data_IF_831729685961
#
_entry.id   IF_831729685961
#
_cell.length_a   1.000
_cell.length_b   1.000
_cell.length_c   1.000
_cell.angle_alpha   90.00
_cell.angle_beta   90.00
_cell.angle_gamma   90.00
#
_symmetry.space_group_name_H-M   'P 1'
#
loop_
_entity.id
_entity.type
_entity.pdbx_description
1 polymer ?
#
# COMPACT_ATOMS: atom_id res chain seq x y z
N UNK A 1 -9.52 24.85 15.29
CA UNK A 1 -8.56 23.66 15.41
C UNK A 1 -7.75 23.54 13.96
N UNK A 2 -6.62 23.69 13.80
CA UNK A 2 -5.70 23.44 12.98
C UNK A 2 -5.94 22.00 13.19
N UNK A 3 -6.49 21.43 11.61
CA UNK A 3 -6.23 19.98 11.28
C UNK A 3 -5.32 19.63 11.28
N UNK A 4 -4.57 18.58 12.23
CA UNK A 4 -2.85 18.57 12.21
C UNK A 4 -3.16 17.02 10.90
N UNK A 5 -2.44 17.25 9.64
CA UNK A 5 -2.17 16.07 8.68
C UNK A 5 -1.40 15.21 9.48
N UNK A 6 -2.32 13.97 9.80
CA UNK A 6 -1.97 12.17 10.55
C UNK A 6 -1.43 12.16 8.91
N UNK A 7 0.31 11.89 9.22
CA UNK A 7 0.95 10.97 8.52
C UNK A 7 1.08 9.78 8.95
N UNK A 8 0.03 9.00 8.02
CA UNK A 8 0.46 7.23 8.33
C UNK A 8 1.63 6.78 8.56
N UNK A 9 2.14 6.23 9.88
CA UNK A 9 3.09 6.06 10.29
C UNK A 9 3.27 4.32 9.38
N UNK A 10 4.07 3.90 8.41
CA UNK A 10 3.95 2.60 8.23
C UNK A 10 5.67 2.07 8.56
N UNK A 11 5.90 1.18 8.22
CA UNK A 11 7.50 0.80 8.64
C UNK A 11 7.94 0.91 7.32
N UNK A 12 9.50 1.31 7.18
CA UNK A 12 10.14 2.04 6.63
C UNK A 12 10.06 1.08 4.87
N UNK A 13 10.06 -0.26 4.69
CA UNK A 13 9.87 -1.36 3.50
C UNK A 13 8.47 -0.70 2.96
N UNK A 14 7.22 -0.46 3.59
CA UNK A 14 6.22 0.41 2.96
C UNK A 14 7.05 1.89 1.76
N UNK A 15 7.66 2.15 2.27
CA UNK A 15 8.31 3.52 1.20
C UNK A 15 9.10 2.74 0.40
N UNK A 16 9.66 1.51 0.59
CA UNK A 16 10.87 1.53 -0.59
C UNK A 16 10.05 1.60 -2.04
N UNK A 17 9.48 1.90 -2.63
CA UNK A 17 8.75 1.73 -3.96
C UNK A 17 8.63 3.79 -4.13
N UNK A 18 8.65 4.34 -3.36
CA UNK A 18 8.62 6.03 -3.33
C UNK A 18 10.04 6.11 -4.09
N UNK A 19 10.50 7.52 -4.90
CA UNK A 19 11.49 7.54 -5.54
C UNK A 19 12.44 8.15 -4.15
N UNK A 20 13.61 8.76 -4.15
CA UNK A 20 14.25 9.09 -3.45
C UNK A 20 14.36 10.84 -3.29
N UNK A 21 13.64 11.27 -4.58
CA UNK A 21 13.26 12.73 -4.44
C UNK A 21 11.68 13.16 -3.61
N UNK A 22 10.91 12.24 -3.82
CA UNK A 22 9.41 12.30 -2.65
C UNK A 22 10.03 11.94 -1.45
N UNK A 23 10.77 10.97 -0.82
CA UNK A 23 11.13 10.72 -0.09
C UNK A 23 11.62 12.15 0.95
N UNK A 24 12.66 12.46 0.17
CA UNK A 24 13.27 13.70 0.40
C UNK A 24 12.51 15.15 0.64
N UNK A 25 11.54 15.12 -0.03
CA UNK A 25 10.05 16.14 -0.14
C UNK A 25 9.75 15.64 1.19
N UNK A 26 8.72 14.60 1.28
CA UNK A 26 8.39 14.47 2.64
C UNK A 26 9.49 14.97 3.88
N UNK A 27 10.89 14.52 3.82
CA UNK A 27 11.83 14.80 5.02
C UNK A 27 11.82 15.75 4.95
N UNK A 28 11.80 16.80 3.92
CA UNK A 28 12.03 18.40 3.90
C UNK A 28 10.83 18.84 4.80
N UNK A 29 9.25 18.47 3.87
CA UNK A 29 7.88 18.92 4.47
C UNK A 29 7.99 18.65 6.08
N UNK A 30 8.33 17.29 6.26
CA UNK A 30 8.11 17.06 8.12
C UNK A 30 9.34 18.28 8.69
N UNK A 31 10.32 18.33 8.15
CA UNK A 31 11.59 18.96 9.22
C UNK A 31 11.12 20.45 8.57
N UNK A 32 10.67 20.78 7.98
CA UNK A 32 10.42 22.42 8.16
C UNK A 32 9.04 23.63 8.01
N UNK A 33 8.08 22.23 8.09
CA UNK A 33 6.50 22.47 8.09
C UNK A 33 6.29 22.35 9.88
N UNK A 34 6.26 21.56 10.26
CA UNK A 34 6.41 21.29 11.72
C UNK A 34 7.15 21.69 12.69
N UNK A 35 6.06 21.94 13.53
CA UNK A 35 7.14 22.84 15.04
C UNK A 35 7.96 22.06 15.36
N UNK A 36 8.70 21.70 15.90
CA UNK A 36 9.39 20.43 16.87
C UNK A 36 9.03 20.54 18.35
N UNK A 37 8.34 19.04 18.24
CA UNK A 37 7.83 19.02 19.62
C UNK A 37 9.16 18.15 20.47
N UNK A 38 9.45 19.03 21.70
CA UNK A 38 10.49 18.17 22.60
C UNK A 38 9.98 17.68 23.25
N UNK A 39 9.26 16.26 22.71
CA UNK A 39 8.88 15.57 23.97
C UNK A 39 10.08 14.42 23.92
N UNK A 40 10.20 14.03 25.23
CA UNK A 40 11.50 12.74 25.44
C UNK A 40 10.73 11.64 24.95
N UNK A 41 12.19 11.11 24.32
CA UNK A 41 12.27 9.65 23.88
C UNK A 41 11.62 8.63 24.68
N UNK A 42 10.56 7.74 24.56
CA UNK A 42 10.58 7.04 25.47
C UNK A 42 12.07 5.60 25.83
N UNK A 43 12.10 5.14 26.64
CA UNK A 43 12.78 3.91 27.06
C UNK A 43 12.71 2.93 26.37
N UNK A 44 13.74 2.15 25.38
CA UNK A 44 13.43 1.39 24.71
C UNK A 44 12.83 -0.03 25.42
N UNK A 45 11.37 -0.58 25.44
CA UNK A 45 11.01 -1.55 26.54
C UNK A 45 11.29 -2.90 25.66
N UNK A 46 11.93 -2.94 24.56
CA UNK A 46 11.92 -4.13 23.95
C UNK A 46 13.10 -4.84 25.16
N UNK A 47 12.53 -6.41 25.32
CA UNK A 47 13.73 -7.30 25.87
C UNK A 47 13.96 -8.34 25.08
N UNK A 48 15.47 -8.53 25.46
CA UNK A 48 15.96 -9.88 24.85
C UNK A 48 16.45 -9.39 23.43
N UNK A 49 16.71 -10.10 22.70
CA UNK A 49 17.42 -10.02 21.28
C UNK A 49 16.63 -8.58 20.89
N UNK A 50 15.45 -8.70 20.47
CA UNK A 50 14.15 -7.58 20.14
C UNK A 50 15.20 -6.20 20.54
N UNK A 51 15.83 -5.95 21.68
CA UNK A 51 16.82 -4.91 22.14
C UNK A 51 18.09 -4.69 21.28
N UNK A 52 18.37 -5.71 21.04
CA UNK A 52 19.87 -5.61 20.32
C UNK A 52 19.68 -5.16 18.32
N UNK A 53 20.04 -3.88 18.44
CA UNK A 53 19.71 -3.47 17.31
C UNK A 53 20.55 -3.64 16.56
N UNK A 54 21.56 -4.43 16.57
CA UNK A 54 22.66 -5.19 15.26
C UNK A 54 21.55 -6.43 15.44
N UNK A 55 21.15 -7.08 15.52
CA UNK A 55 20.17 -8.30 15.37
C UNK A 55 19.47 -7.53 13.69
N UNK A 56 19.58 -6.61 14.05
CA UNK A 56 18.48 -6.01 12.18
C UNK A 56 19.43 -6.13 11.25
N UNK A 57 20.90 -6.21 11.29
CA UNK A 57 21.67 -6.09 10.73
C UNK A 57 21.76 -7.43 10.07
N UNK A 58 21.94 -8.66 10.72
CA UNK A 58 22.40 -9.90 11.26
C UNK A 58 20.77 -10.61 9.90
N UNK A 59 19.44 -9.89 10.14
CA UNK A 59 18.35 -10.65 10.11
C UNK A 59 18.33 -10.01 8.62
N UNK A 60 18.74 -8.59 7.92
CA UNK A 60 18.70 -7.98 6.48
C UNK A 60 19.97 -8.93 5.66
N UNK A 61 21.05 -9.28 6.36
CA UNK A 61 22.22 -10.17 5.82
C UNK A 61 21.33 -11.08 5.21
N UNK A 62 21.01 -11.96 6.34
CA UNK A 62 20.52 -13.41 6.34
C UNK A 62 19.08 -13.79 4.87
N UNK A 63 18.40 -12.64 5.27
CA UNK A 63 17.51 -12.53 3.96
C UNK A 63 17.84 -11.73 2.73
N UNK A 64 18.77 -11.22 2.23
CA UNK A 64 19.64 -11.11 1.26
C UNK A 64 20.54 -12.64 0.08
N UNK A 65 19.87 -13.63 1.44
CA UNK A 65 20.48 -15.12 0.73
C UNK A 65 19.38 -15.80 0.31
N UNK A 66 17.87 -15.22 0.63
CA UNK A 66 16.74 -16.00 0.89
C UNK A 66 15.28 -15.59 -0.20
N UNK A 67 15.99 -14.53 -0.82
CA UNK A 67 14.86 -13.72 -1.50
C UNK A 67 15.00 -14.16 -2.77
N UNK A 68 14.20 -14.62 -3.99
CA UNK A 68 14.25 -14.81 -5.28
C UNK A 68 13.66 -13.27 -5.90
N UNK A 69 14.01 -13.16 -6.68
CA UNK A 69 13.75 -12.08 -7.62
C UNK A 69 11.83 -11.83 -7.77
N UNK A 70 11.17 -12.37 -7.88
CA UNK A 70 10.12 -12.58 -7.76
C UNK A 70 9.35 -11.93 -6.61
N UNK A 71 10.00 -12.04 -5.74
CA UNK A 71 9.61 -11.34 -4.41
C UNK A 71 9.73 -10.29 -4.01
N UNK A 72 10.83 -9.65 -4.73
CA UNK A 72 11.24 -7.80 -4.77
C UNK A 72 10.25 -6.95 -5.37
N UNK A 73 8.94 -7.78 -6.26
CA UNK A 73 8.28 -6.63 -7.18
C UNK A 73 7.36 -5.42 -5.73
N UNK A 74 6.89 -6.90 -5.03
CA UNK A 74 6.22 -6.68 -3.50
C UNK A 74 7.02 -6.13 -2.34
N UNK A 75 8.16 -7.13 -2.10
CA UNK A 75 8.76 -6.69 -0.77
C UNK A 75 10.41 -6.04 -0.96
N UNK A 76 10.52 -6.21 -2.17
CA UNK A 76 11.76 -5.40 -2.77
C UNK A 76 12.29 -4.01 -1.78
N UNK A 77 13.30 -3.87 -2.06
CA UNK A 77 13.85 -2.25 -1.32
C UNK A 77 13.93 -1.23 -2.15
N UNK A 78 13.88 -1.85 -3.42
CA UNK A 78 14.05 -1.02 -4.43
C UNK A 78 13.09 0.05 -4.76
N UNK A 79 12.96 1.05 -5.68
CA UNK A 79 12.53 2.36 -5.77
C UNK A 79 11.60 1.85 -6.89
N UNK A 80 10.14 2.34 -7.43
CA UNK A 80 9.54 1.62 -8.73
C UNK A 80 9.91 1.98 -9.30
N UNK A 81 9.79 1.04 -10.60
CA UNK A 81 10.36 0.92 -12.15
C UNK A 81 9.30 1.10 -12.41
N UNK A 82 9.22 1.97 -13.93
CA UNK A 82 7.80 2.02 -14.79
C UNK A 82 8.24 0.71 -15.73
N UNK A 83 6.76 -0.29 -16.27
CA UNK A 83 7.02 -1.48 -16.52
C UNK A 83 6.40 -0.88 -18.24
N UNK A 84 7.99 -1.85 -18.86
CA UNK A 84 7.59 -1.10 -20.28
C UNK A 84 6.06 -2.38 -20.73
N UNK A 85 5.78 -1.24 -21.72
CA UNK A 85 4.31 -2.08 -22.33
C UNK A 85 3.25 -1.60 -21.73
N UNK A 86 3.34 -0.60 -20.29
CA UNK A 86 1.97 -0.23 -19.38
C UNK A 86 1.96 1.40 -20.07
N UNK A 87 1.12 2.08 -20.11
CA UNK A 87 0.69 2.90 -20.12
C UNK A 87 1.65 3.74 -19.41
N UNK A 88 1.96 5.16 -19.63
CA UNK A 88 2.19 6.14 -18.33
C UNK A 88 1.26 6.43 -17.11
N UNK A 89 -0.11 6.77 -17.58
CA UNK A 89 -1.15 6.60 -16.60
C UNK A 89 -1.18 5.84 -15.53
N UNK A 90 -1.36 4.39 -16.45
CA UNK A 90 -0.97 3.10 -15.81
C UNK A 90 0.46 3.04 -14.53
N UNK A 91 1.60 3.51 -15.19
CA UNK A 91 2.21 3.29 -14.41
C UNK A 91 2.58 4.51 -13.33
N UNK A 92 2.17 5.44 -13.37
CA UNK A 92 1.88 6.68 -12.26
C UNK A 92 0.72 5.59 -11.10
N UNK A 93 -0.35 4.99 -11.59
CA UNK A 93 -1.08 4.53 -10.48
C UNK A 93 -0.78 3.33 -9.70
N UNK A 94 0.24 2.38 -10.60
CA UNK A 94 1.36 1.70 -9.80
C UNK A 94 1.76 2.07 -8.50
N UNK A 95 2.63 3.38 -9.10
CA UNK A 95 3.54 4.15 -8.31
C UNK A 95 2.94 4.65 -7.13
N UNK A 96 1.64 5.07 -7.13
CA UNK A 96 0.54 5.87 -6.33
C UNK A 96 0.34 4.08 -5.54
N UNK A 97 -0.44 3.39 -5.79
CA UNK A 97 -0.91 2.40 -4.91
C UNK A 97 -0.03 1.77 -4.55
N UNK A 98 1.39 0.99 -5.21
CA UNK A 98 2.55 0.26 -4.40
C UNK A 98 3.41 1.41 -3.61
N UNK A 99 3.41 2.49 -3.41
CA UNK A 99 4.13 3.56 -2.92
C UNK A 99 3.26 4.08 -2.19
N UNK A 100 2.88 5.28 -2.77
CA UNK A 100 2.48 6.68 -1.67
C UNK A 100 1.10 6.39 -0.75
N UNK A 101 0.20 5.62 -1.91
CA UNK A 101 -0.94 5.42 -0.83
C UNK A 101 -1.09 3.99 -0.12
N UNK A 102 -0.03 3.25 0.21
CA UNK A 102 0.28 1.89 0.91
C UNK A 102 -1.06 1.23 1.07
N UNK A 103 -1.78 0.98 -0.36
CA UNK A 103 -3.07 0.69 -0.67
C UNK A 103 -3.10 -1.18 0.04
N UNK A 104 -1.96 -1.35 -0.44
CA UNK A 104 -1.13 -2.60 0.05
C UNK A 104 -1.30 -3.38 1.60
N UNK A 105 -0.77 -2.24 2.43
CA UNK A 105 -0.76 -2.59 3.59
C UNK A 105 -2.38 -2.82 4.24
N UNK A 106 -3.11 -2.42 3.55
CA UNK A 106 -4.54 -2.91 4.59
C UNK A 106 -5.44 -4.09 3.20
N UNK A 107 -5.25 -4.03 2.07
CA UNK A 107 -5.64 -4.48 0.89
C UNK A 107 -4.93 -6.27 0.55
N UNK A 108 -3.88 -6.51 0.61
CA UNK A 108 -2.82 -7.43 0.58
C UNK A 108 -3.31 -8.81 1.79
N UNK A 109 -3.60 -9.78 1.46
CA UNK A 109 -3.16 -11.06 2.91
C UNK A 109 -1.83 -10.17 3.08
N UNK A 110 -2.07 -11.20 4.89
CA UNK A 110 -0.83 -11.34 5.70
C UNK A 110 -0.27 -13.29 5.99
N UNK A 111 0.42 -12.75 6.04
CA UNK A 111 1.16 -14.48 7.13
C UNK A 111 0.54 -14.11 8.31
N UNK A 112 0.33 -15.54 9.06
CA UNK A 112 -0.05 -15.32 10.56
C UNK A 112 1.64 -16.12 11.32
N UNK A 113 2.52 -16.36 10.19
CA UNK A 113 3.37 -16.91 10.52
C UNK A 113 4.21 -17.19 11.85
N UNK A 114 3.70 -16.12 12.81
CA UNK A 114 4.16 -16.39 14.45
C UNK A 114 5.66 -15.56 14.06
N UNK A 115 6.51 -15.02 13.18
CA UNK A 115 7.70 -14.67 13.55
C UNK A 115 7.33 -12.88 12.33
N UNK A 116 6.52 -12.89 11.02
CA UNK A 116 6.34 -11.94 10.74
C UNK A 116 5.01 -11.79 10.70
N UNK A 117 4.59 -11.01 11.17
CA UNK A 117 3.33 -10.51 11.27
C UNK A 117 3.27 -9.41 10.05
N UNK A 118 3.88 -9.18 9.07
CA UNK A 118 3.72 -8.23 8.40
C UNK A 118 4.30 -8.26 6.80
N UNK A 119 4.35 -10.03 6.21
CA UNK A 119 4.98 -10.26 5.23
C UNK A 119 3.51 -10.25 4.51
N UNK A 120 3.25 -9.28 3.92
CA UNK A 120 2.35 -9.19 2.39
C UNK A 120 2.71 -10.65 1.45
N UNK A 121 1.30 -11.20 1.09
CA UNK A 121 1.47 -12.32 0.02
C UNK A 121 1.25 -11.83 -1.18
N UNK A 122 1.83 -11.55 -2.09
CA UNK A 122 1.60 -11.27 -3.21
C UNK A 122 0.91 -12.43 -4.02
N UNK A 123 1.43 -13.99 -3.49
CA UNK A 123 1.05 -14.81 -4.47
C UNK A 123 0.58 -15.95 -3.30
N UNK A 124 -0.38 -16.86 -3.69
CA UNK A 124 -0.84 -18.00 -3.58
C UNK A 124 -0.52 -19.43 -4.38
N UNK A 125 0.36 -20.62 -3.76
CA UNK A 125 0.42 -21.66 -4.08
C UNK A 125 -0.76 -22.48 -4.32
N UNK A 126 -1.57 -23.01 -5.56
CA UNK A 126 -2.24 -23.82 -5.29
C UNK A 126 -1.98 -25.27 -5.18
N UNK A 127 -2.79 -26.34 -4.73
CA UNK A 127 -2.37 -27.29 -4.77
C UNK A 127 -2.03 -28.37 -5.83
N UNK A 128 -2.00 -27.38 -7.35
CA UNK A 128 -1.51 -28.37 -8.30
C UNK A 128 -0.71 -27.31 -8.95
N UNK A 129 -0.01 -26.76 -7.81
CA UNK A 129 1.65 -26.23 -8.17
C UNK A 129 1.30 -24.93 -8.94
N UNK A 130 0.18 -24.35 -9.29
CA UNK A 130 -0.28 -23.18 -10.01
C UNK A 130 -0.41 -21.66 -8.73
N UNK A 131 0.69 -20.55 -8.97
CA UNK A 131 0.51 -19.83 -8.14
C UNK A 131 -0.24 -18.58 -8.98
N UNK A 132 -0.76 -18.32 -7.91
CA UNK A 132 -1.73 -17.08 -8.46
C UNK A 132 -1.68 -15.76 -7.47
N UNK A 133 -1.88 -14.63 -8.00
CA UNK A 133 -1.47 -13.16 -7.37
C UNK A 133 -2.73 -13.12 -6.86
N UNK A 134 -2.21 -12.96 -4.94
CA UNK A 134 -3.51 -12.48 -3.98
C UNK A 134 -3.09 -10.86 -3.68
N UNK A 135 -2.03 -10.10 -4.47
CA UNK A 135 -2.01 -8.56 -4.24
C UNK A 135 -3.76 -7.74 -4.35
N UNK A 136 -3.79 -7.42 -3.47
CA UNK A 136 -5.24 -6.24 -3.21
C UNK A 136 -6.18 -7.30 -3.69
N UNK A 137 -6.38 -8.72 -3.20
CA UNK A 137 -7.53 -9.38 -3.05
C UNK A 137 -7.98 -9.44 -1.88
N UNK A 138 -7.59 -8.40 -0.68
CA UNK A 138 -8.48 -8.27 0.46
C UNK A 138 -7.60 -9.01 1.97
N UNK A 139 -7.93 -8.90 2.59
CA UNK A 139 -7.47 -9.22 3.90
C UNK A 139 -8.15 -9.19 5.12
N UNK A 140 -7.25 -9.83 6.47
CA UNK A 140 -7.85 -9.80 7.66
C UNK A 140 -7.12 -8.81 8.36
N UNK A 141 -7.41 -7.66 8.91
CA UNK A 141 -6.43 -6.70 9.50
C UNK A 141 -6.26 -7.06 11.08
N UNK A 142 -5.81 -6.42 11.93
CA UNK A 142 -5.06 -6.82 12.69
C UNK A 142 -6.78 -6.65 13.92
N UNK A 143 -7.26 -5.91 14.24
CA UNK A 143 -8.47 -5.47 14.60
C UNK A 143 -9.35 -7.11 14.16
N UNK A 144 -9.25 -7.78 13.81
CA UNK A 144 -10.41 -9.26 12.99
C UNK A 144 -10.84 -8.67 11.98
N UNK A 145 -11.21 -7.30 11.73
CA UNK A 145 -11.93 -6.84 10.31
C UNK A 145 -11.91 -7.24 9.26
N UNK A 146 -12.38 -7.28 8.06
CA UNK A 146 -11.81 -7.88 6.89
C UNK A 146 -11.74 -6.54 5.72
N UNK A 147 -10.43 -6.07 4.88
CA UNK A 147 -10.35 -5.57 3.86
C UNK A 147 -10.83 -6.37 2.62
N UNK A 148 -11.53 -5.48 1.99
CA UNK A 148 -12.44 -5.96 0.84
C UNK A 148 -11.08 -6.45 -0.40
N UNK A 149 -11.18 -6.68 -1.58
CA UNK A 149 -10.63 -7.26 -2.91
C UNK A 149 -11.14 -5.52 -3.68
N UNK A 150 -9.77 -5.22 -3.81
CA UNK A 150 -10.02 -3.66 -4.88
C UNK A 150 -9.38 -3.80 -6.20
N UNK A 151 -9.51 -4.94 -6.15
CA UNK A 151 -8.81 -5.31 -8.01
C UNK A 151 -10.17 -6.04 -8.96
N UNK A 152 -10.13 -5.18 -9.99
CA UNK A 152 -11.22 -6.39 -10.80
C UNK A 152 -10.81 -7.71 -10.78
N UNK A 153 -12.09 -7.70 -10.70
CA UNK A 153 -11.72 -9.85 -10.82
C UNK A 153 -12.17 -9.92 -12.14
N UNK A 154 -11.94 -11.56 -12.70
CA UNK A 154 -11.94 -12.14 -13.83
C UNK A 154 -13.67 -12.22 -13.84
N UNK A 155 -14.80 -12.52 -12.85
CA UNK A 155 -16.08 -12.70 -12.83
C UNK A 155 -16.93 -11.19 -12.89
N UNK A 156 -16.07 -9.78 -13.01
CA UNK A 156 -16.57 -8.58 -12.89
C UNK A 156 -17.53 -8.72 -11.88
N UNK A 157 -17.44 -9.37 -10.87
CA UNK A 157 -18.09 -9.42 -9.26
C UNK A 157 -17.54 -8.98 -8.27
N UNK A 158 -16.38 -8.68 -8.18
CA UNK A 158 -15.35 -8.00 -7.13
C UNK A 158 -15.24 -6.79 -7.98
N UNK A 159 -15.88 -6.21 -7.92
CA UNK A 159 -15.42 -4.38 -7.90
C UNK A 159 -16.90 -3.62 -7.58
N UNK A 160 -17.43 -2.93 -6.74
CA UNK A 160 -18.52 -2.15 -6.51
C UNK A 160 -17.99 -0.85 -6.96
N UNK A 161 -17.35 -0.15 -7.84
CA UNK A 161 -17.11 1.32 -8.05
C UNK A 161 -17.20 1.67 -9.38
N UNK A 162 -17.75 0.87 -10.55
CA UNK A 162 -18.32 1.16 -11.88
C UNK A 162 -19.08 0.10 -12.41
N UNK A 163 -20.69 0.47 -12.62
CA UNK A 163 -21.32 -0.44 -13.42
C UNK A 163 -20.89 0.60 -14.80
N UNK A 164 -20.55 0.29 -16.00
CA UNK A 164 -20.22 1.07 -16.95
C UNK A 164 -21.15 1.91 -17.52
N UNK A 165 -22.41 1.61 -17.11
CA UNK A 165 -23.83 2.39 -17.08
C UNK A 165 -23.90 3.81 -16.22
N UNK A 166 -22.67 3.76 -15.66
CA UNK A 166 -22.84 5.15 -14.67
C UNK A 166 -21.42 6.00 -14.66
N UNK A 167 -21.15 6.34 -16.54
CA UNK A 167 -20.50 7.66 -16.68
C UNK A 167 -20.61 8.72 -15.85
N UNK A 168 -20.44 9.29 -15.27
CA UNK A 168 -20.16 10.45 -15.26
C UNK A 168 -19.13 10.96 -15.19
N UNK A 169 -18.57 12.12 -16.25
CA UNK A 169 -17.20 12.32 -16.60
C UNK A 169 -16.75 13.11 -14.97
N UNK A 170 -16.77 12.76 -14.19
CA UNK A 170 -16.47 12.86 -12.62
C UNK A 170 -15.60 12.02 -11.92
N UNK A 171 -14.35 11.68 -12.24
CA UNK A 171 -13.60 10.56 -11.88
C UNK A 171 -13.53 10.90 -9.85
N UNK A 172 -13.86 12.42 -9.35
CA UNK A 172 -13.83 12.59 -7.67
C UNK A 172 -15.88 12.09 -7.42
N UNK A 173 -16.60 11.99 -7.92
CA UNK A 173 -17.99 11.23 -7.51
C UNK A 173 -18.03 10.15 -7.63
N UNK A 174 -17.20 9.25 -8.13
CA UNK A 174 -16.73 7.76 -8.74
C UNK A 174 -16.50 7.47 -7.24
N UNK A 175 -14.88 7.94 -7.01
CA UNK A 175 -14.52 7.60 -5.82
C UNK A 175 -14.66 8.18 -4.31
N UNK A 176 -15.64 8.91 -4.66
CA UNK A 176 -16.71 9.87 -3.28
C UNK A 176 -17.30 8.88 -3.11
N UNK A 177 -18.47 8.17 -4.27
CA UNK A 177 -19.53 7.29 -4.27
C UNK A 177 -19.46 5.65 -3.69
N UNK A 178 -18.08 5.72 -3.69
CA UNK A 178 -17.44 4.17 -3.14
C UNK A 178 -17.39 4.80 -1.55
N UNK A 179 -17.08 5.25 -1.07
CA UNK A 179 -16.15 5.50 0.28
C UNK A 179 -18.02 6.15 0.94
N UNK A 180 -18.76 6.38 0.25
CA UNK A 180 -19.69 6.94 1.19
C UNK A 180 -20.78 5.43 1.31
N UNK A 181 -20.57 4.59 0.36
CA UNK A 181 -20.96 3.07 0.58
C UNK A 181 -20.57 2.20 1.47
N UNK A 182 -19.14 3.07 1.74
CA UNK A 182 -18.23 1.40 2.48
C UNK A 182 -18.92 1.84 4.58
N UNK A 183 -18.97 1.01 4.92
CA UNK A 183 -19.31 1.22 6.49
C UNK A 183 -17.90 0.83 6.66
N UNK A 184 -16.65 1.64 7.16
CA UNK A 184 -15.35 1.56 7.91
C UNK A 184 -14.91 2.95 8.23
N UNK A 185 -15.12 3.45 9.16
CA UNK A 185 -14.79 4.56 10.11
C UNK A 185 -12.75 4.14 9.94
N UNK A 186 -12.37 3.41 9.08
CA UNK A 186 -11.01 3.48 9.02
C UNK A 186 -10.64 3.98 7.40
N UNK A 187 -11.41 3.42 6.22
CA UNK A 187 -11.45 3.80 5.37
C UNK A 187 -12.21 5.28 4.73
N UNK A 188 -12.90 6.07 5.60
CA UNK A 188 -13.14 6.98 6.00
C UNK A 188 -12.38 8.35 5.84
N UNK A 189 -10.98 7.49 6.91
CA UNK A 189 -10.07 8.32 7.50
C UNK A 189 -8.89 8.62 6.02
N UNK A 190 -8.74 7.51 5.30
CA UNK A 190 -7.76 7.22 4.19
C UNK A 190 -8.44 8.30 3.33
N UNK A 191 -9.81 8.44 3.00
CA UNK A 191 -10.54 9.22 1.92
C UNK A 191 -9.92 10.71 2.59
N UNK A 192 -10.49 11.19 3.56
CA UNK A 192 -10.37 12.30 4.14
C UNK A 192 -8.73 12.63 4.34
N UNK A 193 -7.43 12.06 4.77
CA UNK A 193 -6.48 12.01 4.81
C UNK A 193 -5.62 11.96 3.34
N UNK A 194 -5.93 11.64 2.68
CA UNK A 194 -5.12 11.09 1.29
C UNK A 194 -5.84 11.24 0.17
N UNK A 195 -6.92 10.76 -0.14
CA UNK A 195 -7.22 10.42 -1.79
C UNK A 195 -8.29 11.44 -1.56
N UNK A 196 -9.13 12.15 -0.92
CA UNK A 196 -9.47 13.34 -1.20
C UNK A 196 -8.30 14.53 -2.25
N UNK A 197 -7.04 14.35 -1.71
CA UNK A 197 -5.91 15.71 -2.22
C UNK A 197 -5.54 15.15 -3.18
N UNK A 198 -5.92 14.07 -3.60
CA UNK A 198 -5.28 13.67 -5.26
C UNK A 198 -5.77 14.63 -5.99
N UNK A 199 -5.00 15.16 -7.25
CA UNK A 199 -5.41 15.05 -8.53
C UNK A 199 -6.41 14.66 -9.30
N UNK A 200 -7.14 15.19 -10.25
CA UNK A 200 -8.06 14.45 -11.51
C UNK A 200 -7.13 13.26 -11.80
N UNK A 201 -5.93 13.56 -12.49
CA UNK A 201 -4.75 12.76 -13.46
C UNK A 201 -4.86 11.70 -12.61
N UNK A 202 -3.98 12.06 -11.01
CA UNK A 202 -3.50 10.90 -10.25
C UNK A 202 -4.61 10.01 -9.79
N UNK A 203 -5.74 10.52 -9.65
CA UNK A 203 -7.29 9.60 -9.35
C UNK A 203 -7.55 8.52 -10.39
N UNK A 204 -7.38 9.53 -11.79
CA UNK A 204 -7.80 8.44 -13.26
C UNK A 204 -6.23 7.30 -13.05
N UNK A 205 -5.27 7.56 -12.88
CA UNK A 205 -4.20 6.50 -12.80
C UNK A 205 -4.38 5.56 -11.63
N UNK A 206 -4.58 5.84 -10.63
CA UNK A 206 -5.13 4.84 -9.58
C UNK A 206 -6.33 3.92 -10.27
N UNK A 207 -7.24 4.11 -10.48
CA UNK A 207 -8.48 3.47 -11.20
C UNK A 207 -7.80 3.07 -12.50
N UNK A 208 -6.89 3.64 -13.27
CA UNK A 208 -6.69 2.13 -14.06
C UNK A 208 -5.66 1.09 -13.74
N UNK A 209 -4.94 1.42 -12.57
CA UNK A 209 -3.64 0.43 -12.52
C UNK A 209 -5.33 -0.42 -11.86
N UNK A 210 -5.67 -0.08 -10.89
CA UNK A 210 -6.70 -1.25 -10.03
C UNK A 210 -7.61 -1.80 -11.09
N UNK A 211 -7.47 -1.46 -11.87
CA UNK A 211 -9.03 -2.07 -13.28
C UNK A 211 -8.16 -3.48 -13.78
N UNK A 212 -6.81 -3.27 -14.30
CA UNK A 212 -5.72 -3.90 -14.56
C UNK A 212 -5.98 -5.70 -13.50
N UNK A 213 -6.70 -6.69 -14.29
CA UNK A 213 -6.87 -8.26 -13.69
C UNK A 213 -5.30 -8.26 -13.85
N UNK A 214 -4.46 -8.20 -15.05
CA UNK A 214 -3.36 -9.51 -14.53
C UNK A 214 -2.35 -7.94 -13.94
N UNK A 215 -2.02 -7.05 -13.47
CA UNK A 215 -0.78 -6.03 -13.03
C UNK A 215 0.78 -6.54 -13.09
N UNK A 216 0.67 -8.07 -13.09
CA UNK A 216 1.86 -8.67 -12.97
C UNK A 216 2.21 -9.35 -14.10
N UNK A 217 1.14 -9.84 -15.29
CA UNK A 217 1.75 -10.46 -16.45
C UNK A 217 2.12 -9.12 -17.75
#
# INVERSE_FOLDING_TARGET
MREVPIIQFFPYNSYAKLTRKDVLLIKNFVTYFFQPVSVRNRTNEMKGLASYRDGMKVWKFAKSFSSSAEEDWFTGTDEYQAITGKTENWNRGAYLVNGALHCAQCHTPRQNDGMTRGKLLPFQELKNGRRVSTWLKGGVLPSGKKAPDITKTPDGKTWPILNDQDNPKDYKVQVLSVFKKIDYEKMQQVYMNQLRHLTPEDLSAVLEYLNDPNPFN
#
